data_IF_232182449230
#
_entry.id   IF_232182449230
#
_cell.length_a   1.000
_cell.length_b   1.000
_cell.length_c   1.000
_cell.angle_alpha   90.00
_cell.angle_beta   90.00
_cell.angle_gamma   90.00
#
_symmetry.space_group_name_H-M   'P 1'
#
loop_
_entity.id
_entity.type
_entity.pdbx_description
1 polymer ?
#
# COMPACT_ATOMS: atom_id res chain seq x y z
N UNK A 1 -19.72 -5.27 -18.81
CA UNK A 1 -19.94 -6.20 -17.63
C UNK A 1 -19.77 -5.47 -16.33
N UNK A 2 -21.22 -5.54 -15.74
CA UNK A 2 -20.87 -5.13 -14.34
C UNK A 2 -20.72 -6.20 -13.04
N UNK A 3 -19.61 -6.21 -12.78
CA UNK A 3 -19.32 -6.80 -11.98
C UNK A 3 -19.84 -6.58 -10.44
N UNK A 4 -20.60 -7.66 -9.69
CA UNK A 4 -20.79 -7.38 -8.35
C UNK A 4 -20.11 -7.45 -6.85
N UNK A 5 -19.75 -6.09 -6.71
CA UNK A 5 -18.99 -6.15 -5.28
C UNK A 5 -19.60 -6.83 -4.15
N UNK A 6 -18.89 -7.84 -3.83
CA UNK A 6 -19.45 -9.05 -2.51
C UNK A 6 -18.67 -7.52 -1.50
N UNK A 7 -20.07 -7.08 -0.56
CA UNK A 7 -19.79 -6.12 1.05
C UNK A 7 -18.87 -7.32 1.80
N UNK A 8 -17.83 -7.06 2.54
CA UNK A 8 -16.82 -7.41 3.17
C UNK A 8 -16.87 -7.14 4.41
N UNK A 9 -16.66 -6.86 5.49
CA UNK A 9 -16.50 -6.20 6.87
C UNK A 9 -15.07 -5.94 6.66
N UNK A 10 -14.31 -5.09 7.19
CA UNK A 10 -13.32 -4.36 7.23
C UNK A 10 -12.91 -3.77 8.78
N UNK A 11 -11.94 -3.98 9.18
CA UNK A 11 -11.65 -2.70 10.43
C UNK A 11 -10.51 -1.84 10.43
N UNK A 12 -10.87 -0.59 10.56
CA UNK A 12 -10.22 0.68 10.66
C UNK A 12 -9.19 0.61 11.82
N UNK A 13 -8.11 0.35 12.86
CA UNK A 13 -7.29 0.17 13.88
C UNK A 13 -6.91 1.43 14.17
N UNK A 14 -6.66 2.62 13.15
CA UNK A 14 -6.19 3.94 12.95
C UNK A 14 -6.25 4.89 11.87
N UNK A 15 -6.65 6.10 12.10
CA UNK A 15 -6.95 6.64 11.04
C UNK A 15 -6.90 7.89 11.60
N UNK A 16 -5.37 8.34 10.73
CA UNK A 16 -4.39 10.24 11.42
C UNK A 16 -4.79 10.84 9.98
N UNK A 17 -4.92 12.17 9.93
CA UNK A 17 -4.61 13.00 9.50
C UNK A 17 -2.80 13.45 9.13
N UNK A 18 -2.51 13.40 8.31
CA UNK A 18 -0.92 14.21 8.43
C UNK A 18 -0.71 14.99 8.07
N UNK A 19 -1.34 15.57 6.80
CA UNK A 19 -1.21 16.90 6.22
C UNK A 19 -2.45 17.26 5.26
N UNK A 20 -2.73 18.73 5.50
CA UNK A 20 -3.80 19.47 5.06
C UNK A 20 -3.76 20.88 3.89
N UNK A 21 -3.41 20.73 2.82
CA UNK A 21 -3.06 21.44 2.05
C UNK A 21 -4.23 21.43 0.43
N UNK A 22 -5.01 21.61 0.92
CA UNK A 22 -6.09 21.67 -0.33
C UNK A 22 -5.74 22.06 -1.35
N UNK A 23 -6.37 21.69 -2.36
CA UNK A 23 -6.97 20.00 -2.55
C UNK A 23 -6.58 19.23 -2.04
N UNK A 24 -5.60 19.04 -1.39
CA UNK A 24 -4.41 17.55 -0.93
C UNK A 24 -4.90 17.56 0.18
N UNK A 25 -5.40 16.38 0.69
CA UNK A 25 -5.48 15.26 2.19
C UNK A 25 -4.31 14.55 2.51
N UNK A 26 -3.67 14.27 3.31
CA UNK A 26 -2.72 13.15 3.21
C UNK A 26 -2.99 12.05 5.01
N UNK A 27 -3.12 11.53 4.71
CA UNK A 27 -3.88 10.37 5.86
C UNK A 27 -2.51 9.25 5.61
N UNK A 28 -2.68 8.84 7.13
CA UNK A 28 -2.38 7.04 7.90
C UNK A 28 -3.47 6.42 8.01
N UNK A 29 -3.36 4.84 7.64
CA UNK A 29 -4.25 3.97 8.20
C UNK A 29 -3.52 2.88 8.39
N UNK A 30 -3.92 2.26 9.35
CA UNK A 30 -4.09 0.54 10.03
C UNK A 30 -5.66 0.27 9.48
N UNK A 31 -5.42 -0.79 8.36
CA UNK A 31 -6.72 -1.73 8.15
C UNK A 31 -6.50 -2.68 7.93
N UNK A 32 -7.62 -3.85 8.19
CA UNK A 32 -7.20 -5.37 8.12
C UNK A 32 -7.31 -5.71 6.32
N UNK A 33 -6.91 -6.88 6.44
CA UNK A 33 -7.03 -7.63 4.99
C UNK A 33 -8.15 -7.03 3.77
N UNK A 34 -7.88 -6.89 2.56
CA UNK A 34 -9.38 -6.52 1.81
C UNK A 34 -9.64 -5.26 2.06
N UNK A 35 -9.09 -4.62 2.96
CA UNK A 35 -9.57 -3.21 2.74
C UNK A 35 -9.53 -2.16 1.78
N UNK A 36 -10.34 -2.01 0.87
CA UNK A 36 -9.88 -1.25 -0.85
C UNK A 36 -10.04 0.56 -0.35
N UNK A 37 -8.92 0.76 -0.11
CA UNK A 37 -8.54 2.13 0.13
C UNK A 37 -8.81 3.61 -0.88
N UNK A 38 -8.99 2.72 -2.15
CA UNK A 38 -9.42 3.97 -3.14
C UNK A 38 -10.91 3.87 -3.22
N UNK A 39 -11.69 2.77 -2.59
CA UNK A 39 -13.40 2.86 -2.12
C UNK A 39 -14.10 3.98 -1.12
N UNK A 40 -13.06 3.62 -0.38
CA UNK A 40 -13.06 5.01 1.29
C UNK A 40 -12.77 5.84 0.67
N UNK A 41 -11.66 6.37 -0.28
CA UNK A 41 -11.65 7.51 -0.17
C UNK A 41 -12.76 8.35 -1.41
N UNK A 42 -13.15 7.62 -2.38
CA UNK A 42 -14.98 7.53 -2.97
C UNK A 42 -15.61 8.20 -1.76
N UNK A 43 -15.83 7.22 -1.19
CA UNK A 43 -16.79 7.62 0.05
C UNK A 43 -16.71 9.14 0.48
N UNK A 44 -15.57 9.16 0.76
CA UNK A 44 -14.97 10.69 1.71
C UNK A 44 -15.92 11.92 0.79
N UNK A 45 -15.04 11.36 -0.43
CA UNK A 45 -15.77 12.11 -1.14
C UNK A 45 -17.51 12.80 -0.91
N UNK A 46 -17.83 11.76 -1.30
CA UNK A 46 -19.61 11.62 -1.58
C UNK A 46 -20.02 12.25 0.16
N UNK A 47 -19.13 11.84 1.01
CA UNK A 47 -19.74 12.38 2.48
C UNK A 47 -19.34 13.49 2.36
N UNK A 48 -18.26 14.35 1.77
CA UNK A 48 -18.31 16.04 2.24
C UNK A 48 -18.76 16.64 0.92
N UNK A 49 -19.81 15.83 0.24
CA UNK A 49 -20.38 16.40 -1.40
C UNK A 49 -19.27 16.80 -2.19
N UNK A 50 -18.29 16.17 -2.56
CA UNK A 50 -17.65 17.02 -3.12
C UNK A 50 -16.73 15.79 -4.10
N UNK A 51 -16.47 15.63 -4.94
CA UNK A 51 -15.66 14.22 -5.48
C UNK A 51 -13.80 14.10 -4.82
N UNK A 52 -13.68 13.26 -4.53
CA UNK A 52 -12.15 12.89 -4.19
C UNK A 52 -12.00 11.66 -4.53
N UNK A 53 -10.59 11.40 -4.84
CA UNK A 53 -9.70 10.73 -5.74
C UNK A 53 -8.53 9.92 -5.14
N UNK A 54 -7.98 8.98 -5.17
CA UNK A 54 -6.70 8.47 -4.31
C UNK A 54 -5.63 8.91 -5.36
N UNK A 55 -4.70 9.83 -5.21
CA UNK A 55 -3.40 10.53 -6.36
C UNK A 55 -2.30 9.57 -6.13
N UNK A 56 -2.07 9.43 -4.80
CA UNK A 56 -0.65 8.40 -4.02
C UNK A 56 -0.94 7.62 -3.06
N UNK A 57 -0.66 6.41 -3.43
CA UNK A 57 -0.50 5.06 -2.18
C UNK A 57 0.86 4.39 -1.88
N UNK A 58 0.84 3.94 -0.70
CA UNK A 58 2.28 3.78 -0.36
C UNK A 58 1.85 2.62 0.67
N UNK A 59 1.74 1.64 0.72
CA UNK A 59 1.98 0.51 1.90
C UNK A 59 3.29 0.48 2.54
N UNK A 60 3.16 0.99 3.90
CA UNK A 60 4.17 0.76 4.53
C UNK A 60 4.66 -0.45 5.59
N UNK A 61 3.57 -1.26 6.11
CA UNK A 61 3.59 -2.28 6.34
C UNK A 61 2.23 -3.38 5.92
N UNK A 62 2.80 -4.63 6.00
CA UNK A 62 1.81 -5.66 5.56
C UNK A 62 2.43 -7.10 6.69
N UNK A 63 1.54 -6.61 7.54
CA UNK A 63 2.02 -8.26 9.06
C UNK A 63 3.30 -7.51 9.45
N UNK A 64 3.83 -8.60 9.52
CA UNK A 64 5.27 -8.19 10.01
C UNK A 64 6.66 -8.02 9.05
N UNK A 65 5.78 -7.50 8.08
CA UNK A 65 6.57 -6.45 7.15
C UNK A 65 6.90 -5.42 6.69
N UNK A 66 7.72 -4.89 6.95
CA UNK A 66 7.62 -3.56 6.82
C UNK A 66 8.11 -2.87 5.32
N UNK A 67 7.91 -1.61 4.87
CA UNK A 67 8.76 -1.43 3.62
C UNK A 67 10.01 -0.86 3.98
N UNK A 68 10.50 -0.39 4.79
CA UNK A 68 11.80 -0.17 5.06
C UNK A 68 13.00 -1.50 4.70
N UNK A 69 12.39 -2.20 5.33
CA UNK A 69 12.89 -3.84 4.81
C UNK A 69 12.76 -4.45 3.67
N UNK A 70 12.13 -3.85 2.82
CA UNK A 70 11.76 -4.45 1.36
C UNK A 70 12.97 -3.85 0.52
N UNK A 71 13.30 -4.56 -0.44
CA UNK A 71 14.26 -4.46 -1.77
C UNK A 71 13.35 -3.59 -2.83
N UNK A 72 13.97 -2.61 -3.23
CA UNK A 72 14.11 -2.14 -4.53
C UNK A 72 14.23 -3.50 -5.67
N UNK A 73 13.59 -3.50 -6.86
CA UNK A 73 13.18 -4.43 -7.75
C UNK A 73 14.72 -4.86 -8.38
N UNK A 74 15.46 -3.90 -8.59
CA UNK A 74 17.04 -3.48 -9.03
C UNK A 74 17.63 -4.64 -8.54
N UNK A 75 17.52 -4.01 -7.19
CA UNK A 75 18.79 -4.22 -5.62
C UNK A 75 18.71 -5.61 -5.21
N UNK A 76 16.99 -6.16 -5.71
CA UNK A 76 16.88 -7.51 -5.35
C UNK A 76 17.34 -8.24 -6.92
N UNK A 77 17.55 -8.65 -7.83
CA UNK A 77 17.94 -8.91 -8.83
C UNK A 77 19.56 -8.81 -8.74
N UNK A 78 20.37 -7.47 -8.31
CA UNK A 78 21.48 -7.44 -8.51
C UNK A 78 22.18 -8.46 -7.50
N UNK A 79 21.29 -8.48 -5.48
CA UNK A 79 21.23 -9.82 -4.54
C UNK A 79 21.79 -11.20 -5.26
N UNK A 80 20.43 -11.30 -5.81
CA UNK A 80 20.09 -12.60 -6.29
C UNK A 80 21.69 -12.88 -7.43
N UNK A 81 21.84 -12.13 -8.30
CA UNK A 81 22.91 -12.35 -9.22
C UNK A 81 24.52 -12.64 -8.35
N UNK A 82 24.70 -12.14 -7.64
CA UNK A 82 25.71 -11.77 -6.87
C UNK A 82 25.86 -13.65 -6.27
N UNK A 83 24.45 -13.60 -5.33
CA UNK A 83 24.81 -14.86 -4.89
C UNK A 83 24.89 -16.01 -5.24
N UNK A 84 24.01 -16.05 -6.59
CA UNK A 84 24.54 -17.12 -7.39
C UNK A 84 26.03 -17.53 -8.06
N UNK A 85 26.68 -16.22 -8.26
CA UNK A 85 28.02 -16.45 -8.86
C UNK A 85 29.10 -17.08 -7.60
N UNK A 86 28.70 -16.05 -6.22
CA UNK A 86 29.61 -17.09 -4.91
C UNK A 86 29.20 -18.30 -5.11
N UNK A 87 27.92 -18.93 -4.99
CA UNK A 87 27.51 -20.01 -5.30
C UNK A 87 28.67 -20.94 -6.18
N UNK A 88 28.42 -20.54 -7.15
CA UNK A 88 29.38 -21.09 -8.48
C UNK A 88 30.68 -21.67 -7.96
N UNK A 89 31.15 -20.35 -7.67
CA UNK A 89 32.86 -20.09 -7.46
C UNK A 89 33.15 -21.13 -5.90
N UNK A 90 32.16 -21.88 -5.26
CA UNK A 90 32.49 -22.40 -4.23
C UNK A 90 32.23 -24.28 -4.46
N UNK A 91 31.58 -24.44 -5.53
CA UNK A 91 31.47 -25.28 -5.90
C UNK A 91 32.74 -26.02 -7.02
N UNK A 92 33.39 -25.04 -7.58
CA UNK A 92 34.83 -25.45 -8.37
C UNK A 92 35.96 -25.72 -7.11
#
# INVERSE_FOLDING_TARGET
EETELRLRDVTVSVFEITRIALPEVDFRIVCSKGTYIRSLVSDFGKQLNNGAYLSKLTRTRSGNFLLENAYEVADLVNYLRKKRESISSAIE
#
